data_IF_527920256086
#
_entry.id   IF_527920256086
#
_cell.length_a   1.000
_cell.length_b   1.000
_cell.length_c   1.000
_cell.angle_alpha   90.00
_cell.angle_beta   90.00
_cell.angle_gamma   90.00
#
_symmetry.space_group_name_H-M   'P 1'
#
loop_
_entity.id
_entity.type
_entity.pdbx_description
1 polymer ?
#
# COMPACT_ATOMS: atom_id res chain seq x y z
N UNK A 1 -21.02 4.65 26.57
CA UNK A 1 -22.12 4.32 25.61
C UNK A 1 -21.23 5.37 24.35
N UNK A 2 -20.72 4.98 22.45
CA UNK A 2 -20.35 5.99 22.17
C UNK A 2 -21.88 6.85 21.59
N UNK A 3 -21.90 8.33 21.93
CA UNK A 3 -23.25 9.13 20.67
C UNK A 3 -22.46 10.48 20.50
N UNK A 4 -22.94 11.12 19.72
CA UNK A 4 -22.47 12.46 19.49
C UNK A 4 -22.56 13.42 20.08
N UNK A 5 -22.73 13.37 21.88
CA UNK A 5 -22.22 14.14 22.70
C UNK A 5 -20.55 13.35 23.46
N UNK A 6 -20.20 12.09 23.18
CA UNK A 6 -19.28 11.27 24.02
C UNK A 6 -18.43 11.12 22.92
N UNK A 7 -18.77 11.31 21.45
CA UNK A 7 -17.64 10.87 20.50
C UNK A 7 -16.11 11.74 20.18
N UNK A 8 -16.20 12.91 20.73
CA UNK A 8 -15.12 13.65 20.85
C UNK A 8 -14.08 12.98 21.95
N UNK A 9 -14.67 13.07 23.09
CA UNK A 9 -14.35 12.60 24.47
C UNK A 9 -13.24 11.39 24.04
N UNK A 10 -14.04 10.18 23.33
CA UNK A 10 -13.92 8.83 22.95
C UNK A 10 -12.87 9.28 22.19
N UNK A 11 -12.71 10.15 20.92
CA UNK A 11 -11.66 10.86 19.83
C UNK A 11 -10.58 10.83 20.59
N UNK A 12 -10.53 11.92 21.44
CA UNK A 12 -9.47 12.28 22.48
C UNK A 12 -8.86 11.34 23.09
N UNK A 13 -9.56 10.15 24.14
CA UNK A 13 -8.75 9.19 24.79
C UNK A 13 -8.01 8.28 23.83
N UNK A 14 -8.91 8.11 22.40
CA UNK A 14 -7.97 6.53 21.85
C UNK A 14 -6.64 7.35 21.15
N UNK A 15 -6.57 8.56 20.72
CA UNK A 15 -5.77 9.56 20.28
C UNK A 15 -4.57 9.55 21.12
N UNK A 16 -5.09 9.95 22.30
CA UNK A 16 -3.45 9.69 23.31
C UNK A 16 -3.00 8.62 23.65
N UNK A 17 -4.21 7.54 24.18
CA UNK A 17 -3.56 6.18 23.55
C UNK A 17 -2.79 5.56 22.13
N UNK A 18 -2.82 6.01 21.49
CA UNK A 18 -2.59 6.03 20.09
C UNK A 18 -1.10 6.48 20.28
N UNK A 19 -1.18 8.06 20.21
CA UNK A 19 0.27 8.55 20.74
C UNK A 19 1.55 7.44 21.63
N UNK A 20 0.59 7.15 22.61
CA UNK A 20 1.63 6.59 23.34
C UNK A 20 2.30 5.38 23.07
N UNK A 21 1.32 4.34 22.38
CA UNK A 21 1.48 3.49 22.02
C UNK A 21 2.84 3.59 20.35
N UNK A 22 2.69 4.40 19.15
CA UNK A 22 3.19 4.91 18.20
C UNK A 22 5.07 5.51 19.24
N UNK A 23 4.54 6.25 20.26
CA UNK A 23 6.53 6.53 20.44
C UNK A 23 7.06 5.51 21.28
N UNK A 24 6.35 4.27 21.22
CA UNK A 24 6.68 2.83 21.69
C UNK A 24 7.40 2.27 21.00
N UNK A 25 6.47 1.72 19.79
CA UNK A 25 6.92 0.95 18.56
C UNK A 25 7.84 1.97 17.88
N UNK A 26 7.91 2.78 17.42
CA UNK A 26 8.60 3.77 16.77
C UNK A 26 10.43 3.87 17.28
N UNK A 27 10.20 4.34 18.83
CA UNK A 27 11.64 3.87 19.43
C UNK A 27 12.03 2.47 19.79
N UNK A 28 11.46 1.10 19.45
CA UNK A 28 11.98 0.23 19.54
C UNK A 28 12.28 -0.22 17.71
N UNK A 29 11.72 0.55 17.09
CA UNK A 29 12.18 0.34 15.70
C UNK A 29 13.66 1.38 15.37
N UNK A 30 13.48 2.60 16.20
CA UNK A 30 14.80 3.85 15.87
C UNK A 30 15.96 2.81 16.27
N UNK A 31 15.70 2.21 17.65
CA UNK A 31 16.44 1.73 18.35
C UNK A 31 17.25 0.21 18.16
N UNK A 32 16.48 -0.60 17.14
CA UNK A 32 16.49 -1.55 17.22
C UNK A 32 18.03 -1.12 15.30
N UNK A 33 17.29 -0.44 14.36
CA UNK A 33 18.14 0.04 13.55
C UNK A 33 19.31 0.77 13.61
N UNK A 34 19.81 1.50 14.80
CA UNK A 34 21.23 1.31 15.61
C UNK A 34 21.79 0.17 15.89
N UNK A 35 21.05 -0.31 16.26
CA UNK A 35 21.75 -2.02 17.07
C UNK A 35 22.15 -2.30 15.92
N UNK A 36 21.56 -2.63 15.27
CA UNK A 36 22.22 -3.14 13.77
C UNK A 36 23.71 -2.64 13.35
N UNK A 37 23.61 -1.29 12.87
CA UNK A 37 24.78 -0.60 12.26
C UNK A 37 25.97 -0.34 13.54
N UNK A 38 25.75 -1.66 14.77
CA UNK A 38 27.14 -1.10 15.83
C UNK A 38 27.18 0.23 16.69
N UNK A 39 25.83 0.99 16.11
CA UNK A 39 26.37 2.20 16.99
C UNK A 39 25.88 2.61 18.21
N UNK A 40 25.08 1.94 18.90
CA UNK A 40 24.45 2.12 20.01
C UNK A 40 23.60 1.06 20.51
N UNK A 41 23.49 0.04 21.63
CA UNK A 41 22.16 -0.70 22.61
C UNK A 41 21.67 -0.18 23.59
N UNK A 42 21.51 1.66 23.78
CA UNK A 42 20.91 2.12 24.58
C UNK A 42 20.16 3.19 23.65
N UNK A 43 18.65 3.25 24.16
CA UNK A 43 17.67 3.95 23.47
C UNK A 43 17.43 5.42 24.44
N UNK A 44 18.55 6.70 23.39
CA UNK A 44 18.93 7.51 24.34
C UNK A 44 17.27 8.96 24.12
N UNK A 45 17.56 9.64 24.92
CA UNK A 45 16.39 10.14 25.33
C UNK A 45 16.49 11.60 24.19
N UNK A 46 17.54 11.78 22.70
CA UNK A 46 17.14 11.93 21.78
C UNK A 46 16.23 11.06 20.73
N UNK A 47 16.35 9.85 21.11
CA UNK A 47 15.66 9.01 20.46
C UNK A 47 14.30 8.98 20.62
N UNK A 48 14.25 9.28 22.02
CA UNK A 48 12.17 9.36 22.81
C UNK A 48 12.13 10.80 22.25
N UNK A 49 12.60 11.65 21.95
CA UNK A 49 11.94 12.69 21.68
C UNK A 49 11.56 12.30 19.60
N UNK A 50 12.68 12.03 19.29
CA UNK A 50 12.39 11.86 17.86
C UNK A 50 11.41 10.81 17.65
N UNK A 51 10.55 9.64 18.37
CA UNK A 51 10.02 9.20 18.61
C UNK A 51 8.89 9.82 18.63
N UNK A 52 8.69 10.48 19.87
CA UNK A 52 7.15 11.36 20.15
C UNK A 52 6.98 12.45 19.15
N UNK A 53 7.99 13.66 18.36
CA UNK A 53 7.76 14.51 17.02
C UNK A 53 7.32 13.31 15.70
N UNK A 54 7.46 12.03 15.44
CA UNK A 54 7.14 11.39 14.71
C UNK A 54 5.58 10.94 14.91
N UNK A 55 5.52 10.26 16.15
CA UNK A 55 4.22 10.13 16.13
C UNK A 55 3.16 10.92 16.31
N UNK A 56 3.68 12.43 16.61
CA UNK A 56 2.81 13.40 16.74
C UNK A 56 2.49 13.57 14.95
N UNK A 57 3.66 14.09 14.50
CA UNK A 57 3.48 14.20 12.86
C UNK A 57 2.69 13.15 12.05
N UNK A 58 2.64 11.42 12.86
CA UNK A 58 1.65 10.86 11.97
C UNK A 58 0.14 10.82 12.40
N UNK A 59 0.31 11.29 13.44
CA UNK A 59 -1.24 11.78 14.05
C UNK A 59 -2.33 12.58 13.22
N UNK A 60 -0.89 13.76 13.05
CA UNK A 60 -1.79 15.04 12.32
C UNK A 60 -2.00 14.29 11.06
N UNK A 61 -1.56 13.96 10.26
CA UNK A 61 -1.80 13.29 9.08
C UNK A 61 -3.21 12.57 8.82
N UNK A 62 -3.89 12.05 10.44
CA UNK A 62 -5.10 11.33 10.41
C UNK A 62 -6.10 11.64 9.68
N UNK A 63 -6.52 12.86 9.35
CA UNK A 63 -7.72 13.55 8.76
C UNK A 63 -7.79 13.45 7.32
N UNK A 64 -6.22 13.73 6.97
CA UNK A 64 -5.76 14.08 5.77
C UNK A 64 -6.11 12.42 5.10
N UNK A 65 -5.35 11.14 5.94
CA UNK A 65 -5.55 9.66 5.35
C UNK A 65 -6.81 8.96 5.45
N UNK A 66 -7.56 9.50 6.32
CA UNK A 66 -8.93 9.16 6.53
C UNK A 66 -9.96 9.71 5.21
N UNK A 67 -9.54 10.94 4.56
CA UNK A 67 -10.31 11.31 3.34
C UNK A 67 -9.69 10.66 2.18
N UNK A 68 -8.64 9.85 2.10
CA UNK A 68 -7.68 9.12 1.04
C UNK A 68 -8.79 7.67 1.06
N UNK A 69 -8.83 7.21 2.55
CA UNK A 69 -9.48 5.90 2.72
C UNK A 69 -11.16 6.02 2.25
N UNK A 70 -11.94 7.22 2.48
CA UNK A 70 -13.15 7.16 2.01
C UNK A 70 -13.20 7.22 0.57
N UNK A 71 -12.24 7.62 -0.07
CA UNK A 71 -12.48 7.30 -1.40
C UNK A 71 -11.85 5.90 -2.06
N UNK A 72 -11.20 5.17 -1.31
CA UNK A 72 -11.18 4.09 -1.68
C UNK A 72 -12.09 3.29 -1.80
N UNK A 73 -13.05 3.31 -0.20
CA UNK A 73 -14.34 2.39 -0.30
C UNK A 73 -15.38 3.00 -0.94
N UNK A 74 -14.75 4.09 -1.62
CA UNK A 74 -15.78 4.73 -2.72
C UNK A 74 -16.05 4.04 -3.64
N UNK A 75 -14.43 3.87 -4.18
CA UNK A 75 -14.36 2.94 -5.43
C UNK A 75 -14.77 1.39 -5.39
N UNK A 76 -14.12 0.91 -4.12
CA UNK A 76 -14.88 -0.56 -4.19
C UNK A 76 -16.27 -0.55 -4.14
N UNK A 77 -17.01 0.15 -3.58
CA UNK A 77 -18.72 0.12 -3.61
C UNK A 77 -18.95 0.23 -4.82
N UNK A 78 -18.89 1.48 -5.74
CA UNK A 78 -18.70 1.95 -7.20
C UNK A 78 -18.53 0.62 -7.89
N UNK A 79 -17.53 0.02 -7.61
CA UNK A 79 -16.95 -0.96 -8.79
C UNK A 79 -17.74 -2.51 -8.26
N UNK A 80 -18.13 -2.38 -7.77
CA UNK A 80 -18.64 -4.18 -6.64
C UNK A 80 -19.80 -4.04 -6.62
N UNK A 81 -21.10 -4.84 -8.19
CA UNK A 81 -22.51 -4.52 -8.35
C UNK A 81 -22.95 -5.40 -7.16
N UNK A 82 -22.15 -6.44 -6.17
CA UNK A 82 -22.41 -7.17 -5.00
C UNK A 82 -22.48 -6.53 -3.78
N UNK A 83 -21.85 -5.35 -3.77
CA UNK A 83 -21.80 -4.11 -2.84
C UNK A 83 -23.12 -3.72 -2.24
N UNK A 84 -23.65 -4.17 -1.04
CA UNK A 84 -24.75 -3.26 -0.49
C UNK A 84 -24.83 -2.44 0.35
N UNK A 85 -23.46 -1.92 0.58
CA UNK A 85 -23.55 -0.32 1.54
C UNK A 85 -22.01 -0.75 1.80
N UNK A 86 -21.37 0.95 2.14
CA UNK A 86 -20.21 1.35 2.98
C UNK A 86 -20.10 0.15 3.85
N UNK A 87 -20.83 0.30 4.97
CA UNK A 87 -20.69 -0.73 6.11
C UNK A 87 -20.21 -2.08 5.50
N UNK A 88 -20.60 -2.93 4.95
CA UNK A 88 -19.90 -3.70 4.62
C UNK A 88 -18.56 -3.81 3.96
N UNK A 89 -18.86 -2.81 2.84
CA UNK A 89 -17.15 -2.92 2.10
C UNK A 89 -16.17 -2.33 3.42
N UNK A 90 -16.34 -2.06 3.73
CA UNK A 90 -15.37 -1.41 5.40
C UNK A 90 -15.16 -2.86 6.16
N UNK A 91 -16.32 -3.05 6.65
CA UNK A 91 -15.80 -4.64 7.54
C UNK A 91 -15.82 -6.23 7.05
N UNK A 92 -16.00 -5.57 5.71
CA UNK A 92 -16.26 -7.73 5.16
C UNK A 92 -14.91 -7.18 4.07
N UNK A 93 -14.52 -6.33 3.67
CA UNK A 93 -13.24 -6.77 2.45
C UNK A 93 -12.42 -6.57 2.94
N UNK A 94 -11.39 -8.16 2.55
CA UNK A 94 -9.96 -8.12 2.61
C UNK A 94 -9.27 -7.10 2.17
N UNK A 95 -9.76 -6.56 1.12
CA UNK A 95 -8.51 -5.60 0.48
C UNK A 95 -8.75 -4.28 0.87
N UNK A 96 -10.17 -3.87 1.69
CA UNK A 96 -9.93 -2.30 2.72
C UNK A 96 -9.11 -2.76 3.91
N UNK A 97 -8.72 -3.50 4.34
CA UNK A 97 -7.88 -4.01 5.48
C UNK A 97 -6.85 -3.68 4.77
N UNK A 98 -6.58 -4.32 3.93
CA UNK A 98 -4.60 -4.45 3.22
C UNK A 98 -4.61 -2.84 2.52
N UNK A 99 -5.16 -2.10 1.84
CA UNK A 99 -5.16 -0.94 1.83
C UNK A 99 -5.31 0.42 2.80
N UNK A 100 -5.99 0.05 4.09
CA UNK A 100 -5.65 0.58 5.30
C UNK A 100 -4.27 0.18 5.32
N UNK A 101 -3.83 -1.23 6.15
CA UNK A 101 -2.65 -0.97 6.48
C UNK A 101 -1.16 -0.22 5.43
N UNK A 102 -1.75 -0.82 4.39
CA UNK A 102 -0.60 -0.24 3.41
C UNK A 102 -0.58 1.53 3.59
N UNK A 103 -1.92 2.36 2.99
CA UNK A 103 -1.80 4.02 3.82
C UNK A 103 -1.54 4.27 5.03
N UNK A 104 -1.23 3.72 6.23
CA UNK A 104 -0.76 3.60 7.48
C UNK A 104 1.03 3.53 7.29
N UNK A 105 1.51 2.66 6.91
CA UNK A 105 2.68 1.99 6.47
C UNK A 105 3.72 2.97 5.67
N UNK A 106 2.56 3.36 4.38
CA UNK A 106 3.30 4.40 3.60
C UNK A 106 3.80 5.42 4.15
N UNK A 107 2.74 6.02 5.05
CA UNK A 107 2.60 7.38 6.02
C UNK A 107 3.65 7.51 6.97
N UNK A 108 4.04 5.98 8.18
CA UNK A 108 5.35 6.01 8.45
C UNK A 108 6.52 6.48 7.78
N UNK A 109 6.18 5.16 6.48
CA UNK A 109 7.74 5.21 6.10
C UNK A 109 8.11 6.55 5.39
N UNK A 110 7.57 7.36 5.11
CA UNK A 110 7.60 8.73 4.57
C UNK A 110 8.04 9.44 5.56
N UNK A 111 7.67 9.23 6.72
CA UNK A 111 8.02 9.91 8.01
C UNK A 111 9.92 9.74 8.09
N UNK A 112 10.18 8.86 7.07
CA UNK A 112 11.21 7.77 7.99
C UNK A 112 11.46 6.79 9.39
N UNK A 113 10.29 6.26 9.79
CA UNK A 113 10.56 5.26 10.43
C UNK A 113 10.72 4.19 10.20
N UNK A 114 11.96 3.46 10.74
CA UNK A 114 12.59 2.34 10.29
C UNK A 114 11.43 0.93 10.79
N UNK A 115 11.62 0.21 10.00
CA UNK A 115 11.12 -1.19 10.12
C UNK A 115 9.62 -1.95 10.05
N UNK A 116 9.00 -0.34 10.89
CA UNK A 116 7.74 -0.59 11.34
C UNK A 116 6.44 -0.78 10.29
N UNK A 117 6.94 -0.26 9.32
CA UNK A 117 5.88 0.25 8.20
C UNK A 117 6.04 -1.13 7.04
N UNK A 118 7.02 -1.89 7.34
CA UNK A 118 7.31 -3.55 6.70
C UNK A 118 6.15 -4.58 7.90
N UNK A 119 6.38 -3.74 8.83
CA UNK A 119 5.69 -5.34 9.80
C UNK A 119 4.25 -5.43 9.13
N UNK A 120 3.90 -3.87 9.59
CA UNK A 120 2.24 -3.57 9.12
C UNK A 120 1.89 -4.41 8.22
N UNK A 121 2.87 -4.06 6.77
CA UNK A 121 1.86 -4.59 5.57
C UNK A 121 2.62 -5.79 5.44
N UNK A 122 3.27 -6.22 6.02
CA UNK A 122 3.71 -8.33 6.09
C UNK A 122 2.25 -8.93 6.87
N UNK A 123 2.08 -8.28 8.17
CA UNK A 123 0.73 -8.56 9.07
C UNK A 123 -0.48 -8.42 7.91
N UNK A 124 -1.02 -7.51 6.94
CA UNK A 124 -1.88 -7.32 6.42
C UNK A 124 -1.55 -8.64 5.38
N UNK A 125 -0.57 -8.43 4.93
CA UNK A 125 -0.28 -9.87 3.82
C UNK A 125 -0.44 -11.15 4.16
N UNK A 126 -0.08 -11.29 5.26
CA UNK A 126 -0.56 -12.64 5.94
C UNK A 126 -1.80 -12.67 6.00
N UNK A 127 -2.67 -11.78 6.54
CA UNK A 127 -4.38 -11.74 6.53
C UNK A 127 -4.84 -12.07 5.56
N UNK A 128 -4.73 -11.14 4.49
CA UNK A 128 -5.30 -11.03 3.46
C UNK A 128 -4.77 -11.62 1.82
N UNK A 129 -3.92 -12.14 2.20
CA UNK A 129 -2.89 -12.64 0.87
C UNK A 129 -2.51 -11.66 -0.08
N UNK A 130 -2.92 -10.51 0.25
CA UNK A 130 -2.90 -9.31 -0.50
C UNK A 130 -1.15 -8.80 0.21
N UNK A 131 -0.41 -8.41 -0.95
CA UNK A 131 1.17 -7.78 -0.96
C UNK A 131 1.57 -6.84 -1.51
N UNK A 132 1.33 -5.44 -0.57
CA UNK A 132 1.26 -4.12 -0.91
C UNK A 132 2.74 -3.67 -0.29
N UNK A 133 3.92 -2.86 -0.89
CA UNK A 133 5.05 -2.56 -0.49
C UNK A 133 5.19 -1.57 0.29
N UNK A 134 4.74 -0.92 1.20
CA UNK A 134 4.72 0.43 1.79
C UNK A 134 5.43 1.35 0.85
N UNK A 135 6.43 1.28 0.21
CA UNK A 135 7.05 2.18 -0.76
C UNK A 135 6.21 2.79 -2.33
N UNK A 136 5.47 1.63 -2.32
CA UNK A 136 4.74 2.30 -3.61
C UNK A 136 3.76 3.08 -3.58
N UNK A 137 3.66 4.02 -4.27
CA UNK A 137 2.94 5.36 -4.63
C UNK A 137 1.53 4.83 -5.03
N UNK A 138 0.21 4.97 -4.21
CA UNK A 138 -0.62 4.91 -5.30
C UNK A 138 -1.61 5.82 -4.47
N UNK A 139 -2.28 6.65 -5.84
CA UNK A 139 -3.50 7.48 -5.87
C UNK A 139 -4.61 7.36 -4.90
N UNK A 140 -5.84 8.18 -5.20
CA UNK A 140 -7.42 7.70 -4.85
C UNK A 140 -7.92 7.15 -5.38
N UNK A 141 -9.22 6.61 -4.57
CA UNK A 141 -10.01 5.53 -5.73
C UNK A 141 -9.60 4.38 -5.97
N UNK A 142 -8.65 3.99 -5.17
CA UNK A 142 -7.71 3.00 -5.73
C UNK A 142 -8.60 1.74 -4.84
N UNK A 143 -8.71 0.43 -5.93
CA UNK A 143 -10.10 -0.61 -5.53
C UNK A 143 -9.13 -2.00 -5.72
N UNK A 144 -9.40 -3.07 -4.61
CA UNK A 144 -8.66 -4.31 -5.07
C UNK A 144 -9.84 -5.14 -5.52
N UNK A 145 -10.36 -5.91 -6.18
CA UNK A 145 -11.30 -6.58 -6.08
C UNK A 145 -10.93 -8.23 -5.77
N UNK A 146 -11.72 -8.88 -4.53
CA UNK A 146 -10.94 -10.18 -4.25
C UNK A 146 -9.66 -10.26 -3.66
N UNK A 147 -8.98 -10.14 -4.25
CA UNK A 147 -7.25 -9.64 -3.99
C UNK A 147 -6.50 -10.52 -3.73
N UNK A 148 -6.82 -12.03 -3.06
CA UNK A 148 -6.00 -13.30 -3.06
C UNK A 148 -4.97 -12.85 -4.17
N UNK A 149 -3.62 -13.02 -3.67
CA UNK A 149 -2.27 -13.66 -4.69
C UNK A 149 -2.06 -11.93 -5.23
N UNK A 150 -2.58 -10.84 -5.22
CA UNK A 150 -1.89 -9.41 -5.36
C UNK A 150 -0.96 -9.36 -4.88
N UNK A 151 0.39 -8.52 -6.07
CA UNK A 151 1.85 -8.01 -5.35
C UNK A 151 1.86 -6.69 -6.22
N UNK A 152 2.58 -5.88 -4.96
CA UNK A 152 2.54 -4.57 -5.24
C UNK A 152 4.00 -4.12 -4.94
N UNK A 153 4.82 -3.90 -6.07
CA UNK A 153 6.81 -4.17 -5.43
C UNK A 153 6.49 -2.83 -5.03
N UNK A 154 8.21 -2.51 -4.59
CA UNK A 154 8.07 -1.06 -4.00
C UNK A 154 8.08 0.32 -4.68
N UNK A 155 8.34 -0.14 -6.43
CA UNK A 155 8.46 1.06 -6.69
C UNK A 155 7.63 1.22 -7.82
N UNK A 156 6.57 0.79 -7.44
CA UNK A 156 5.01 1.20 -8.32
C UNK A 156 4.61 2.14 -7.87
N UNK A 157 4.05 2.65 -9.19
CA UNK A 157 3.18 3.81 -9.46
C UNK A 157 2.06 3.51 -9.61
N UNK A 158 0.94 4.18 -8.99
CA UNK A 158 -0.49 3.32 -9.38
C UNK A 158 -0.93 5.20 -9.23
N UNK A 159 -1.88 5.11 -10.25
CA UNK A 159 -2.91 6.76 -10.64
C UNK A 159 -3.94 6.52 -9.83
N UNK A 160 -4.92 7.38 -9.78
CA UNK A 160 -6.48 7.60 -9.32
C UNK A 160 -7.18 6.65 -10.03
N UNK A 161 -8.19 6.15 -9.44
CA UNK A 161 -9.38 5.40 -9.88
C UNK A 161 -8.68 4.31 -10.46
N UNK A 162 -7.75 3.46 -10.38
CA UNK A 162 -6.90 2.48 -10.62
C UNK A 162 -7.66 0.91 -10.23
N UNK A 163 -8.43 0.05 -11.09
CA UNK A 163 -8.65 -1.19 -10.67
C UNK A 163 -7.82 -2.10 -10.66
N UNK A 164 -7.20 -2.79 -9.70
CA UNK A 164 -7.22 -4.40 -9.49
C UNK A 164 -7.68 -6.15 -9.19
N UNK A 165 -7.51 -6.75 -9.97
CA UNK A 165 -8.36 -8.19 -9.40
C UNK A 165 -7.18 -8.75 -8.73
N UNK A 166 -8.25 -9.88 -8.67
CA UNK A 166 -7.07 -10.91 -7.59
C UNK A 166 -5.96 -11.81 -8.51
N UNK A 167 -4.98 -11.79 -7.76
CA UNK A 167 -3.66 -12.35 -8.47
C UNK A 167 -2.70 -11.53 -9.38
N UNK A 168 -3.00 -10.22 -9.38
CA UNK A 168 -2.08 -8.92 -10.26
C UNK A 168 -1.07 -8.84 -9.69
N UNK A 169 -0.40 -9.56 -10.53
CA UNK A 169 1.28 -8.96 -10.05
C UNK A 169 1.82 -7.52 -10.60
N UNK A 170 2.64 -6.43 -10.21
CA UNK A 170 3.27 -5.43 -10.41
C UNK A 170 4.75 -5.75 -9.75
N UNK A 171 5.56 -6.43 -10.93
CA UNK A 171 6.61 -7.24 -10.86
C UNK A 171 7.50 -6.59 -11.57
N UNK A 172 9.34 -6.89 -10.80
CA UNK A 172 10.26 -6.76 -11.52
C UNK A 172 10.24 -7.52 -12.24
N UNK A 173 11.03 -7.13 -13.83
CA UNK A 173 11.02 -8.28 -14.99
C UNK A 173 12.96 -8.67 -14.92
N UNK A 174 13.69 -8.19 -14.22
CA UNK A 174 14.82 -8.45 -14.12
C UNK A 174 15.46 -7.77 -12.63
N UNK A 175 16.52 -8.22 -12.17
CA UNK A 175 17.61 -7.31 -11.59
C UNK A 175 18.86 -7.18 -11.53
N UNK A 176 19.64 -6.01 -11.83
CA UNK A 176 20.55 -5.99 -12.70
C UNK A 176 21.55 -5.74 -10.97
N UNK A 177 22.74 -6.70 -11.44
CA UNK A 177 23.56 -6.84 -10.64
C UNK A 177 24.92 -6.20 -10.49
N UNK A 178 25.48 -6.08 -9.20
CA UNK A 178 27.20 -5.20 -9.02
C UNK A 178 27.85 -6.01 -9.33
N UNK A 179 29.22 -5.17 -9.05
CA UNK A 179 30.49 -5.94 -9.59
C UNK A 179 30.48 -7.31 -8.29
N UNK A 180 29.67 -7.55 -7.64
CA UNK A 180 29.80 -8.64 -6.76
C UNK A 180 28.87 -9.64 -6.87
N UNK A 181 28.11 -9.45 -8.07
CA UNK A 181 27.13 -10.38 -8.54
C UNK A 181 25.64 -10.38 -7.31
N UNK A 182 25.24 -9.28 -6.67
CA UNK A 182 24.33 -9.05 -5.77
C UNK A 182 23.44 -8.15 -6.69
N UNK A 183 21.93 -8.13 -6.42
CA UNK A 183 21.33 -7.31 -6.50
C UNK A 183 21.26 -5.86 -6.44
N UNK A 184 21.08 -4.97 -7.27
CA UNK A 184 21.27 -3.33 -6.97
C UNK A 184 20.11 -2.88 -6.43
N UNK A 185 20.11 -2.25 -4.98
CA UNK A 185 18.96 -2.24 -4.55
C UNK A 185 18.71 -0.55 -4.94
N UNK A 186 16.91 -0.15 -4.40
CA UNK A 186 17.00 1.21 -4.83
C UNK A 186 16.32 1.71 -5.96
N UNK A 187 16.85 1.02 -7.02
CA UNK A 187 16.52 1.51 -8.28
C UNK A 187 14.99 0.81 -8.36
N UNK A 188 14.24 2.03 -9.71
CA UNK A 188 13.01 1.82 -10.37
C UNK A 188 13.17 0.52 -11.02
N UNK A 189 11.93 -0.29 -10.72
CA UNK A 189 12.42 -1.23 -11.65
C UNK A 189 10.72 -1.94 -11.57
N UNK A 190 9.51 -1.84 -10.86
CA UNK A 190 8.24 -2.12 -10.94
C UNK A 190 7.26 -0.76 -11.67
N UNK A 191 6.40 -1.28 -12.63
CA UNK A 191 5.63 -0.80 -13.32
C UNK A 191 4.66 0.47 -12.41
N UNK A 192 4.45 1.17 -13.81
CA UNK A 192 3.62 2.73 -13.77
C UNK A 192 2.25 2.87 -14.43
N UNK A 193 1.36 2.41 -13.25
CA UNK A 193 -0.28 2.55 -13.83
C UNK A 193 -1.03 3.50 -14.06
N UNK A 194 -1.31 4.65 -15.17
CA UNK A 194 -1.29 5.75 -15.24
C UNK A 194 -3.14 5.42 -14.95
N UNK A 195 -3.56 6.88 -14.57
CA UNK A 195 -5.46 6.95 -14.06
C UNK A 195 -5.89 6.38 -14.74
N UNK A 196 -7.27 5.68 -14.18
CA UNK A 196 -8.54 4.58 -14.98
C UNK A 196 -8.19 3.44 -15.21
N UNK A 197 -6.38 2.74 -15.30
CA UNK A 197 -6.43 1.72 -15.67
C UNK A 197 -6.92 0.73 -14.66
N UNK A 198 -7.38 -0.34 -15.59
CA UNK A 198 -8.32 -1.78 -14.85
C UNK A 198 -7.57 -2.99 -15.44
N UNK A 199 -7.20 -3.43 -14.24
CA UNK A 199 -6.20 -4.93 -14.63
C UNK A 199 -6.65 -6.07 -14.26
N UNK A 200 -7.20 -7.02 -15.04
CA UNK A 200 -8.10 -7.85 -15.09
C UNK A 200 -7.51 -9.27 -14.41
N UNK A 201 -8.01 -10.57 -13.59
CA UNK A 201 -7.00 -11.36 -12.84
C UNK A 201 -5.97 -12.14 -13.16
N UNK A 202 -4.99 -12.37 -12.53
CA UNK A 202 -3.72 -13.14 -13.07
C UNK A 202 -3.04 -12.61 -13.90
N UNK A 203 -3.39 -11.15 -13.82
CA UNK A 203 -2.42 -10.23 -14.95
C UNK A 203 -1.14 -10.52 -14.57
N UNK A 204 0.22 -10.16 -15.14
CA UNK A 204 1.52 -10.24 -14.67
C UNK A 204 1.95 -9.24 -15.34
N UNK A 205 2.62 -7.89 -14.95
CA UNK A 205 3.23 -6.81 -15.53
C UNK A 205 4.48 -6.52 -14.88
N UNK A 206 5.64 -6.94 -15.56
CA UNK A 206 6.86 -6.68 -15.06
C UNK A 206 8.02 -5.56 -15.56
N UNK A 207 8.77 -5.24 -15.22
CA UNK A 207 9.43 -4.01 -14.95
C UNK A 207 9.00 -2.70 -15.05
N UNK A 208 9.94 -1.54 -15.44
CA UNK A 208 9.68 -0.69 -15.50
C UNK A 208 9.10 0.31 -16.84
N UNK A 209 7.87 -0.28 -16.96
CA UNK A 209 7.04 0.28 -17.97
C UNK A 209 6.19 0.76 -17.64
N UNK A 210 5.13 1.32 -18.33
CA UNK A 210 3.67 2.18 -18.09
C UNK A 210 2.80 1.59 -19.14
N UNK A 211 1.96 1.38 -18.22
CA UNK A 211 0.58 1.09 -18.54
C UNK A 211 -0.49 2.34 -18.76
N UNK A 212 -0.63 2.91 -19.94
CA UNK A 212 -1.35 4.58 -20.30
C UNK A 212 -2.95 4.09 -19.77
N UNK A 213 -3.23 6.01 -18.99
CA UNK A 213 -4.13 5.99 -19.06
C UNK A 213 -5.51 5.50 -19.38
N UNK A 214 -6.44 4.98 -18.90
CA UNK A 214 -7.85 4.34 -19.44
C UNK A 214 -7.53 3.44 -19.91
N UNK A 215 -6.51 2.49 -19.94
CA UNK A 215 -6.04 1.11 -20.35
C UNK A 215 -6.77 -0.07 -19.68
N UNK A 216 -6.94 -1.18 -20.12
CA UNK A 216 -7.30 -2.26 -20.13
C UNK A 216 -6.70 -3.30 -20.27
N UNK A 217 -5.65 -4.16 -19.21
CA UNK A 217 -5.33 -5.14 -19.36
C UNK A 217 -6.16 -6.55 -18.88
N UNK A 218 -6.56 -6.97 -19.54
CA UNK A 218 -7.06 -8.48 -19.43
C UNK A 218 -6.65 -9.59 -18.43
N UNK A 219 -7.48 -10.57 -18.56
CA UNK A 219 -6.63 -11.71 -17.22
C UNK A 219 -5.96 -12.29 -17.89
N UNK A 220 -5.30 -13.02 -17.43
CA UNK A 220 -3.91 -14.09 -17.71
C UNK A 220 -3.38 -13.76 -18.31
N UNK A 221 -3.06 -12.58 -18.51
CA UNK A 221 -1.77 -11.67 -19.73
C UNK A 221 -0.33 -11.71 -19.03
N UNK A 222 0.77 -11.68 -19.77
CA UNK A 222 2.17 -11.59 -19.27
C UNK A 222 2.58 -10.15 -19.84
N UNK A 223 2.29 -8.41 -19.46
CA UNK A 223 2.83 -7.53 -20.23
C UNK A 223 4.37 -7.14 -19.48
N UNK A 224 5.28 -6.97 -20.73
CA UNK A 224 6.56 -6.44 -20.43
C UNK A 224 6.79 -5.37 -21.28
N UNK A 225 6.20 -4.65 -22.10
CA UNK A 225 6.13 -3.65 -22.41
C UNK A 225 5.13 -2.52 -22.45
N UNK A 226 5.36 -1.13 -22.78
CA UNK A 226 4.36 -0.12 -22.56
C UNK A 226 3.09 -0.34 -22.99
N UNK A 227 2.07 -0.06 -22.62
CA UNK A 227 0.52 -0.25 -23.14
C UNK A 227 0.07 1.24 -23.59
N UNK A 228 0.09 1.54 -24.37
CA UNK A 228 -0.59 2.95 -24.43
C UNK A 228 -2.16 3.30 -24.01
N UNK A 229 -2.74 4.67 -24.00
CA UNK A 229 -3.44 4.59 -23.50
C UNK A 229 -4.94 4.59 -23.89
N UNK A 230 -5.28 4.02 -23.72
CA UNK A 230 -6.99 3.87 -24.11
C UNK A 230 -6.56 2.48 -24.52
N UNK A 231 -5.38 1.70 -24.55
CA UNK A 231 -5.74 0.33 -25.56
C UNK A 231 -6.23 -0.66 -24.36
N UNK A 232 -6.96 -2.05 -25.34
CA UNK A 232 -7.12 -2.93 -24.26
C UNK A 232 -6.26 -3.95 -25.00
N UNK A 233 -5.97 -4.48 -23.79
CA UNK A 233 -4.94 -6.06 -24.32
C UNK A 233 -5.91 -6.91 -23.84
N UNK A 234 -5.94 -7.99 -24.28
CA UNK A 234 -6.93 -9.49 -24.07
C UNK A 234 -6.25 -10.11 -24.55
N UNK A 235 -6.58 -11.56 -24.63
CA UNK A 235 -5.88 -12.83 -24.81
C UNK A 235 -6.36 -12.80 -26.26
N UNK A 236 -5.79 -13.80 -26.95
CA UNK A 236 -6.39 -13.84 -28.81
C UNK A 236 -7.15 -15.21 -28.33
N UNK A 237 -7.89 -15.38 -29.21
CA UNK A 237 -8.60 -16.69 -29.36
C UNK A 237 -7.21 -17.72 -29.95
N UNK A 238 -7.45 -18.61 -29.09
CA UNK A 238 -6.44 -20.48 -30.00
C UNK A 238 -6.99 -20.28 -31.31
N UNK A 239 -5.90 -19.92 -32.12
CA UNK A 239 -6.22 -20.60 -33.59
C UNK A 239 -6.48 -22.10 -33.24
N UNK A 240 -8.19 -22.28 -33.84
CA UNK A 240 -8.15 -23.88 -34.05
C UNK A 240 -7.46 -24.38 -35.69
#
# INVERSE_FOLDING_TARGET
TINSRTINYHIGVNIEKLFDLLCEQILAGLCFSTSIEGKCNVCSDSKREEAARLAAKFISKLPAMRKILATDVEAAYNGDPAAESYGEVIFCYPAIKAISNYRIAHELLELGVPLIPRIITEMAHSETGIDIHPAAKIGTHFTIDHGTGVVIGATSIIGNNVKLYQGVTLGAKSFPLDADGKPIKGIPRHPILEDNVIVYSNATILGRITIGRDATVGGNIWVTENVPAGARIVQTKAKK
#
